data_IF_253442354570
#
_entry.id   IF_253442354570
#
_cell.length_a   1.000
_cell.length_b   1.000
_cell.length_c   1.000
_cell.angle_alpha   90.00
_cell.angle_beta   90.00
_cell.angle_gamma   90.00
#
_symmetry.space_group_name_H-M   'P 1'
#
loop_
_entity.id
_entity.type
_entity.pdbx_description
1 polymer ?
#
# COMPACT_ATOMS: atom_id res chain seq x y z
N UNK A 1 -3.08 -28.95 3.98
CA UNK A 1 -4.31 -29.36 3.02
C UNK A 1 -4.12 -30.15 1.78
N UNK A 2 -3.38 -30.84 1.99
CA UNK A 2 -3.04 -31.93 1.05
C UNK A 2 -3.90 -33.33 1.25
N UNK A 3 -4.71 -33.18 2.02
CA UNK A 3 -5.58 -34.60 2.59
C UNK A 3 -6.80 -34.49 2.12
N UNK A 4 -7.06 -35.61 1.40
CA UNK A 4 -8.39 -36.11 0.93
C UNK A 4 -8.65 -35.62 -0.72
N UNK A 5 -7.56 -35.59 -1.48
CA UNK A 5 -7.36 -35.10 -3.05
C UNK A 5 -8.55 -33.60 -3.67
N UNK A 6 -8.37 -33.03 -3.10
CA UNK A 6 -9.01 -31.56 -3.32
C UNK A 6 -8.20 -30.80 -3.87
N UNK A 7 -8.10 -30.12 -5.19
CA UNK A 7 -6.87 -29.16 -5.58
C UNK A 7 -7.03 -28.22 -5.19
N UNK A 8 -5.93 -27.14 -4.18
CA UNK A 8 -6.63 -25.40 -3.89
C UNK A 8 -6.97 -25.21 -5.38
N UNK A 9 -8.22 -24.22 -4.94
CA UNK A 9 -8.82 -23.45 -5.86
C UNK A 9 -8.84 -22.04 -5.58
N UNK A 10 -9.16 -20.55 -5.75
CA UNK A 10 -8.78 -19.37 -5.86
C UNK A 10 -8.96 -19.03 -4.35
N UNK A 11 -9.61 -19.49 -3.97
CA UNK A 11 -10.20 -19.20 -2.32
C UNK A 11 -9.04 -19.80 -1.90
N UNK A 12 -8.68 -21.15 -2.03
CA UNK A 12 -7.54 -21.65 -0.77
C UNK A 12 -6.35 -21.15 -1.25
N UNK A 13 -5.88 -20.40 -2.28
CA UNK A 13 -5.18 -19.73 -3.02
C UNK A 13 -4.73 -18.19 -1.93
N UNK A 14 -6.11 -17.66 -2.24
CA UNK A 14 -6.39 -15.97 -1.65
C UNK A 14 -5.64 -16.51 -0.18
N UNK A 15 -6.08 -16.89 0.69
CA UNK A 15 -5.91 -17.40 1.76
C UNK A 15 -4.76 -17.71 2.18
N UNK A 16 -4.26 -18.46 1.67
CA UNK A 16 -2.69 -19.20 2.13
C UNK A 16 -1.46 -17.42 1.91
N UNK A 17 -2.13 -16.87 0.32
CA UNK A 17 -1.11 -15.68 0.26
C UNK A 17 -1.49 -15.30 1.30
N UNK A 18 -2.75 -14.32 1.74
CA UNK A 18 -2.88 -13.19 2.72
C UNK A 18 -1.99 -13.75 4.06
N UNK A 19 -2.15 -15.34 4.42
CA UNK A 19 -1.06 -15.94 5.37
C UNK A 19 0.06 -15.64 5.00
N UNK A 20 0.67 -15.96 4.14
CA UNK A 20 2.35 -15.93 3.44
C UNK A 20 2.56 -14.16 3.56
N UNK A 21 1.54 -13.40 2.78
CA UNK A 21 1.82 -11.90 3.34
C UNK A 21 2.03 -11.35 4.95
N UNK A 22 0.93 -11.37 5.51
CA UNK A 22 1.13 -11.19 6.77
C UNK A 22 2.13 -11.60 7.85
N UNK A 23 2.69 -12.75 7.37
CA UNK A 23 3.78 -13.69 8.23
C UNK A 23 4.87 -13.66 7.25
N UNK A 24 5.16 -12.84 7.13
CA UNK A 24 6.68 -12.91 5.61
C UNK A 24 6.84 -14.05 5.23
N UNK A 25 5.93 -15.05 4.94
CA UNK A 25 6.31 -16.64 4.76
C UNK A 25 7.17 -16.24 3.09
N UNK A 26 8.01 -15.71 2.56
CA UNK A 26 8.07 -15.86 1.39
C UNK A 26 8.43 -17.12 0.81
N UNK A 27 9.12 -18.13 1.31
CA UNK A 27 9.02 -19.31 0.87
C UNK A 27 8.26 -20.33 0.25
N UNK A 28 6.81 -19.92 0.89
CA UNK A 28 5.43 -20.52 0.87
C UNK A 28 4.50 -19.68 -0.22
N UNK A 29 5.11 -18.74 -0.31
CA UNK A 29 4.14 -17.65 -1.00
C UNK A 29 4.76 -18.16 -2.80
N UNK A 30 5.94 -17.87 -2.93
CA UNK A 30 6.73 -18.96 -3.75
C UNK A 30 6.40 -20.17 -4.78
N UNK A 31 5.86 -21.04 -3.36
CA UNK A 31 5.33 -22.31 -3.79
C UNK A 31 3.86 -22.23 -4.66
N UNK A 32 3.20 -21.37 -4.00
CA UNK A 32 2.04 -20.96 -4.12
C UNK A 32 2.07 -20.27 -5.91
N UNK A 33 2.81 -19.10 -5.77
CA UNK A 33 2.90 -18.53 -7.20
C UNK A 33 3.05 -20.12 -8.33
N UNK A 34 4.30 -20.68 -7.96
CA UNK A 34 4.43 -21.79 -9.01
C UNK A 34 3.22 -22.92 -8.74
N UNK A 35 2.40 -23.07 -8.34
CA UNK A 35 1.23 -23.28 -8.62
C UNK A 35 -0.42 -23.07 -9.79
N UNK A 36 0.12 -21.89 -9.04
CA UNK A 36 -1.00 -20.90 -9.71
C UNK A 36 -0.54 -20.79 -10.99
N UNK A 37 0.73 -20.64 -11.80
CA UNK A 37 1.24 -20.99 -13.03
C UNK A 37 0.96 -22.30 -13.52
N UNK A 38 1.18 -23.69 -12.42
CA UNK A 38 0.47 -24.55 -13.18
C UNK A 38 -0.29 -25.16 -13.28
N UNK A 39 -1.47 -24.18 -12.64
CA UNK A 39 -2.87 -24.47 -12.80
C UNK A 39 -3.39 -23.34 -13.38
N UNK A 40 -3.03 -22.70 -14.42
CA UNK A 40 -3.66 -21.53 -15.15
C UNK A 40 -4.45 -20.47 -14.31
N UNK A 41 -4.16 -20.28 -13.64
CA UNK A 41 -4.58 -19.28 -12.18
C UNK A 41 -4.14 -17.98 -12.59
N UNK A 42 -2.96 -18.03 -13.46
CA UNK A 42 -2.28 -16.65 -13.39
C UNK A 42 -3.19 -15.27 -13.83
N UNK A 43 -4.19 -16.22 -14.86
CA UNK A 43 -5.01 -14.66 -15.14
C UNK A 43 -6.05 -14.46 -14.00
N UNK A 44 -6.48 -15.10 -12.80
CA UNK A 44 -7.53 -14.39 -11.72
C UNK A 44 -6.99 -13.58 -10.97
N UNK A 45 -7.81 -12.67 -11.54
CA UNK A 45 -7.49 -11.04 -10.39
C UNK A 45 -7.63 -11.32 -8.91
N UNK A 46 -8.06 -12.19 -8.64
CA UNK A 46 -8.19 -12.16 -7.10
C UNK A 46 -6.91 -12.85 -6.34
N UNK A 47 -6.26 -13.69 -7.27
CA UNK A 47 -4.99 -14.90 -6.50
C UNK A 47 -3.76 -13.80 -7.19
N UNK A 48 -4.06 -12.83 -8.32
CA UNK A 48 -2.41 -12.07 -8.83
C UNK A 48 -2.55 -10.83 -7.73
N UNK A 49 -3.50 -10.29 -7.44
CA UNK A 49 -3.86 -9.61 -6.16
C UNK A 49 -3.13 -10.06 -4.93
N UNK A 50 -3.69 -10.95 -4.65
CA UNK A 50 -3.00 -12.20 -3.65
C UNK A 50 -1.35 -11.97 -3.22
N UNK A 51 -0.75 -12.57 -4.60
CA UNK A 51 0.82 -12.13 -4.98
C UNK A 51 1.19 -11.02 -5.17
N UNK A 52 0.78 -9.97 -5.81
CA UNK A 52 1.42 -8.56 -5.61
C UNK A 52 1.46 -8.17 -4.17
N UNK A 53 0.61 -8.24 -2.93
CA UNK A 53 0.50 -7.86 -1.61
C UNK A 53 1.62 -8.95 -0.86
N UNK A 54 1.66 -9.89 -1.50
CA UNK A 54 2.42 -11.11 -0.49
C UNK A 54 3.66 -10.44 -0.57
N UNK A 55 4.65 -10.26 -2.20
CA UNK A 55 5.96 -10.43 -2.75
C UNK A 55 6.13 -8.63 -2.25
N UNK A 56 5.17 -7.55 -2.24
CA UNK A 56 5.22 -6.57 -1.82
C UNK A 56 5.53 -6.01 0.00
N UNK A 57 5.19 -7.18 0.41
CA UNK A 57 5.14 -7.33 1.82
C UNK A 57 6.88 -8.10 2.55
N UNK A 58 6.44 -9.10 1.36
CA UNK A 58 8.21 -9.63 1.58
C UNK A 58 9.39 -9.25 0.93
N UNK A 59 9.52 -7.58 1.01
CA UNK A 59 10.76 -7.50 0.61
C UNK A 59 11.18 -7.66 -0.87
N UNK A 60 10.12 -8.31 -1.82
CA UNK A 60 10.30 -8.85 -2.91
C UNK A 60 9.65 -7.55 -3.91
N UNK A 61 9.94 -6.35 -3.96
CA UNK A 61 9.52 -5.55 -4.30
C UNK A 61 9.39 -5.87 -6.10
N UNK A 62 10.48 -6.19 -6.45
CA UNK A 62 10.80 -6.82 -8.01
C UNK A 62 9.59 -7.05 -8.57
N UNK A 63 9.60 -8.62 -8.16
CA UNK A 63 8.57 -9.12 -8.05
C UNK A 63 6.98 -8.97 -8.11
N UNK A 64 6.94 -8.07 -7.18
CA UNK A 64 5.73 -7.27 -7.13
C UNK A 64 5.38 -6.43 -8.58
N UNK A 65 6.17 -5.47 -8.59
CA UNK A 65 6.20 -4.52 -9.45
C UNK A 65 6.21 -5.57 -10.83
N UNK A 66 7.08 -6.29 -11.42
CA UNK A 66 6.47 -7.21 -12.22
C UNK A 66 5.46 -7.68 -12.57
N UNK A 67 4.68 -8.37 -11.41
CA UNK A 67 2.94 -9.16 -11.59
C UNK A 67 2.00 -7.71 -11.73
N UNK A 68 2.25 -6.49 -11.15
CA UNK A 68 1.40 -5.33 -11.46
C UNK A 68 1.63 -4.65 -12.43
N UNK A 69 2.64 -5.01 -13.27
CA UNK A 69 2.52 -4.44 -14.82
C UNK A 69 2.13 -5.01 -16.08
N UNK A 70 1.90 -6.30 -15.50
CA UNK A 70 1.42 -7.47 -16.40
C UNK A 70 0.09 -7.30 -16.19
N UNK A 71 -0.82 -6.88 -15.20
CA UNK A 71 -2.22 -6.41 -14.99
C UNK A 71 -2.65 -5.23 -15.34
N UNK A 72 -2.30 -4.71 -16.15
CA UNK A 72 -2.46 -2.96 -16.27
C UNK A 72 -4.45 -2.80 -16.27
N UNK A 73 -4.84 -3.80 -16.81
CA UNK A 73 -6.31 -3.11 -16.94
C UNK A 73 -7.41 -3.96 -16.09
N UNK A 74 -6.38 -4.44 -14.78
CA UNK A 74 -6.77 -4.92 -13.51
C UNK A 74 -7.06 -4.43 -12.34
N UNK A 75 -5.93 -3.14 -12.52
CA UNK A 75 -5.45 -2.41 -11.09
C UNK A 75 -6.76 -1.57 -10.50
N UNK A 76 -6.76 -2.17 -9.21
CA UNK A 76 -7.57 -1.96 -8.19
C UNK A 76 -6.73 -0.97 -7.02
N UNK A 77 -7.53 -0.59 -6.41
CA UNK A 77 -7.50 0.23 -5.31
C UNK A 77 -6.70 -0.38 -4.16
N UNK A 78 -6.88 -2.19 -3.96
CA UNK A 78 -6.07 -2.70 -2.83
C UNK A 78 -4.67 -3.23 -3.47
N UNK A 79 -4.51 -3.24 -5.13
CA UNK A 79 -3.42 -3.96 -5.37
C UNK A 79 -2.21 -2.56 -5.46
N UNK A 80 -3.17 -0.98 -6.60
CA UNK A 80 -2.25 0.14 -5.86
C UNK A 80 -2.04 0.74 -4.77
N UNK A 81 -2.79 0.16 -3.39
CA UNK A 81 -2.40 0.44 -2.43
C UNK A 81 -1.13 -0.31 -1.53
N UNK A 82 -1.29 -1.40 -2.23
CA UNK A 82 -0.17 -2.73 -2.05
C UNK A 82 0.80 -2.24 -2.62
N UNK A 83 0.87 -1.30 -3.46
CA UNK A 83 2.73 -1.00 -4.13
C UNK A 83 3.19 0.36 -3.17
N UNK A 84 1.91 1.12 -3.25
CA UNK A 84 2.16 2.29 -2.70
C UNK A 84 3.21 2.17 -1.90
N UNK A 85 2.18 1.42 -0.75
CA UNK A 85 3.16 0.83 0.69
C UNK A 85 4.55 -0.19 0.27
N UNK A 86 4.28 -1.10 -0.49
CA UNK A 86 5.57 -1.68 -0.51
C UNK A 86 6.36 -0.76 -1.03
N UNK A 87 6.53 0.08 -2.25
CA UNK A 87 7.62 0.81 -2.59
C UNK A 87 7.91 1.84 -1.00
N UNK A 88 7.20 2.52 -0.75
CA UNK A 88 7.56 3.09 0.71
C UNK A 88 8.88 2.52 1.61
N UNK A 89 8.03 1.23 2.01
CA UNK A 89 8.48 0.39 3.11
C UNK A 89 9.83 -0.34 2.53
N UNK A 90 9.97 -0.43 1.70
CA UNK A 90 11.26 -1.10 0.38
C UNK A 90 12.17 0.54 0.34
N UNK A 91 11.91 1.48 0.67
CA UNK A 91 13.15 2.36 0.38
C UNK A 91 12.83 2.98 -0.76
N UNK A 92 11.62 2.89 -1.68
CA UNK A 92 11.67 3.36 -3.29
C UNK A 92 10.61 4.47 -3.34
N UNK A 93 11.36 5.31 -2.37
CA UNK A 93 10.32 6.61 -2.42
C UNK A 93 9.21 7.06 -4.20
N UNK A 94 10.41 7.73 -4.40
CA UNK A 94 10.04 8.00 -6.01
C UNK A 94 9.18 7.00 -6.24
N UNK A 95 9.53 6.10 -6.55
CA UNK A 95 8.45 4.44 -6.87
C UNK A 95 7.19 4.86 -6.39
N UNK A 96 6.98 4.85 -4.88
CA UNK A 96 6.00 5.35 -4.41
C UNK A 96 5.13 6.31 -4.94
N UNK A 97 5.53 7.43 -5.26
CA UNK A 97 5.03 9.29 -5.03
C UNK A 97 3.98 8.93 -6.45
N UNK A 98 5.15 8.48 -7.27
CA UNK A 98 4.58 7.81 -9.23
C UNK A 98 3.68 6.76 -8.93
N UNK A 99 3.79 5.50 -8.36
CA UNK A 99 2.69 5.40 -7.69
C UNK A 99 1.54 5.87 -7.80
N UNK A 100 1.40 6.59 -6.46
CA UNK A 100 0.21 7.35 -6.08
C UNK A 100 -0.10 8.33 -6.97
N UNK A 101 0.59 9.50 -7.72
CA UNK A 101 -0.02 10.21 -8.56
C UNK A 101 -0.80 9.17 -9.66
N UNK A 102 -0.06 8.10 -10.29
CA UNK A 102 -0.52 7.00 -11.54
C UNK A 102 -2.00 6.81 -10.84
N UNK A 103 -2.59 6.38 -9.57
CA UNK A 103 -3.52 6.34 -9.40
C UNK A 103 -4.51 7.17 -8.91
N UNK A 104 -3.91 8.36 -8.58
CA UNK A 104 -5.02 9.63 -8.76
C UNK A 104 -5.74 9.96 -10.08
N UNK A 105 -4.81 10.21 -11.28
CA UNK A 105 -4.79 10.06 -12.34
C UNK A 105 -5.69 9.15 -13.09
N UNK A 106 -5.47 7.49 -12.96
CA UNK A 106 -6.20 6.59 -13.48
C UNK A 106 -7.72 6.48 -12.25
N UNK A 107 -7.92 7.56 -11.58
CA UNK A 107 -9.30 7.84 -10.60
C UNK A 107 -9.57 6.69 -9.50
N UNK A 108 -8.35 6.06 -9.28
CA UNK A 108 -8.35 5.09 -8.49
C UNK A 108 -8.13 5.47 -6.81
N UNK A 109 -9.40 5.13 -6.19
CA UNK A 109 -9.87 5.87 -4.72
C UNK A 109 -8.63 5.37 -4.19
N UNK A 110 -7.96 6.29 -3.25
CA UNK A 110 -6.67 6.21 -1.75
C UNK A 110 -7.81 5.77 -1.04
N UNK A 111 -6.94 5.60 0.13
CA UNK A 111 -7.96 5.41 2.00
C UNK A 111 -6.86 5.31 2.80
N UNK A 112 -7.22 5.09 3.47
CA UNK A 112 -6.47 5.11 5.38
C UNK A 112 -4.92 4.52 5.34
N UNK A 113 -4.83 3.45 4.46
CA UNK A 113 -3.17 3.54 4.25
C UNK A 113 -2.59 3.77 3.08
N UNK A 114 -2.88 3.90 1.91
CA UNK A 114 -2.47 4.74 0.69
C UNK A 114 -1.62 5.95 1.68
N UNK A 115 -2.39 6.80 1.95
CA UNK A 115 -1.70 8.13 2.74
C UNK A 115 -1.11 8.39 3.48
N UNK A 116 -0.62 7.44 4.59
CA UNK A 116 -0.07 7.12 5.22
C UNK A 116 1.28 6.81 4.93
N UNK A 117 1.39 5.98 3.74
CA UNK A 117 2.41 5.20 2.34
C UNK A 117 2.99 6.57 2.24
N UNK A 118 2.54 7.41 0.89
CA UNK A 118 2.35 8.39 0.13
C UNK A 118 3.37 9.27 1.14
N UNK A 119 2.60 9.97 2.54
CA UNK A 119 3.39 10.54 3.34
C UNK A 119 4.65 10.33 3.57
N UNK A 120 5.13 9.22 4.35
CA UNK A 120 6.28 8.44 4.45
C UNK A 120 6.96 8.47 3.47
N UNK A 121 6.66 7.93 2.28
CA UNK A 121 7.78 8.64 0.87
C UNK A 121 8.01 10.05 0.24
N UNK A 122 7.35 11.02 0.52
CA UNK A 122 7.30 12.48 0.41
C UNK A 122 8.55 12.48 1.80
N UNK A 123 8.17 12.69 2.95
CA UNK A 123 8.99 12.49 4.08
C UNK A 123 10.90 12.26 3.45
N UNK A 124 10.78 10.70 3.11
CA UNK A 124 12.11 10.03 2.89
C UNK A 124 13.04 10.65 1.76
N UNK A 125 11.94 11.83 0.66
CA UNK A 125 12.61 12.30 -0.19
C UNK A 125 12.92 13.71 -0.34
N UNK A 126 12.25 14.64 0.86
CA UNK A 126 11.99 16.23 1.39
C UNK A 126 10.92 16.72 0.39
N UNK A 127 9.67 15.98 0.05
CA UNK A 127 8.93 16.18 -1.39
C UNK A 127 7.52 17.04 -0.49
N UNK A 128 8.40 18.28 0.22
CA UNK A 128 7.18 18.60 1.00
C UNK A 128 5.95 19.53 -0.08
N UNK A 129 6.35 19.77 -0.91
CA UNK A 129 5.51 20.72 -2.06
C UNK A 129 4.20 19.62 -2.37
N UNK A 130 4.83 18.27 -2.51
CA UNK A 130 3.47 17.06 -2.97
C UNK A 130 3.25 16.73 -2.07
N UNK A 131 3.48 17.03 -0.70
CA UNK A 131 3.33 16.10 0.87
C UNK A 131 2.02 16.93 1.25
N UNK A 132 2.21 18.57 1.07
CA UNK A 132 1.21 19.21 1.31
C UNK A 132 -0.30 19.14 0.19
N UNK A 133 0.00 18.85 -1.13
CA UNK A 133 -1.01 18.29 -1.82
C UNK A 133 -1.55 17.31 -1.86
N UNK A 134 -1.05 16.50 -0.77
CA UNK A 134 -1.46 14.99 -0.53
C UNK A 134 -2.75 15.54 1.13
N UNK A 135 -2.01 15.93 1.38
CA UNK A 135 -2.78 16.78 3.02
C UNK A 135 -3.58 17.73 2.88
N UNK A 136 -3.78 18.39 1.52
CA UNK A 136 -4.88 19.01 1.01
C UNK A 136 -5.99 18.18 0.55
N UNK A 137 -5.55 17.16 -0.05
CA UNK A 137 -6.71 15.54 -0.54
C UNK A 137 -7.07 15.55 0.75
N UNK A 138 -6.35 15.04 1.88
CA UNK A 138 -6.46 14.25 2.95
C UNK A 138 -8.03 14.93 4.08
N UNK A 139 -7.85 16.46 3.76
CA UNK A 139 -8.94 17.59 4.53
C UNK A 139 -10.18 17.39 3.78
N UNK A 140 -10.06 17.52 2.26
CA UNK A 140 -11.09 17.63 1.16
C UNK A 140 -11.85 16.38 1.32
N UNK A 141 -11.12 14.75 1.46
CA UNK A 141 -11.55 13.57 1.31
C UNK A 141 -12.37 12.73 2.83
N UNK A 142 -12.06 13.72 3.96
CA UNK A 142 -11.82 13.34 5.61
C UNK A 142 -11.41 12.67 6.05
N UNK A 143 -10.17 12.22 5.50
CA UNK A 143 -8.89 11.51 5.97
C UNK A 143 -8.25 11.91 7.64
N UNK A 144 -8.80 13.01 7.71
CA UNK A 144 -7.90 13.90 8.75
C UNK A 144 -8.10 13.99 10.06
N UNK A 145 -9.23 13.37 10.40
CA UNK A 145 -9.60 12.66 12.11
C UNK A 145 -8.38 11.33 12.03
N UNK A 146 -7.95 10.57 10.89
CA UNK A 146 -7.37 9.55 11.29
C UNK A 146 -6.20 9.72 12.00
N UNK A 147 -5.88 8.68 13.26
CA UNK A 147 -4.54 9.34 13.93
C UNK A 147 -2.96 8.86 13.05
N UNK A 148 -3.15 7.52 12.40
CA UNK A 148 -2.26 7.21 11.32
C UNK A 148 -1.78 8.32 10.24
N UNK A 149 -2.67 8.66 9.88
CA UNK A 149 -2.67 10.21 8.54
C UNK A 149 -2.20 11.43 9.22
N UNK A 150 -2.68 11.60 10.58
CA UNK A 150 -2.07 12.97 11.20
C UNK A 150 -0.53 12.50 11.77
N UNK A 151 -0.66 11.49 12.37
CA UNK A 151 0.99 11.25 12.35
C UNK A 151 1.61 10.85 11.65
N UNK A 152 1.55 10.70 10.29
CA UNK A 152 2.74 10.71 8.97
C UNK A 152 2.06 12.42 8.78
N UNK A 153 1.38 12.36 8.54
CA UNK A 153 1.31 14.18 8.34
C UNK A 153 2.57 14.97 9.22
N UNK A 154 2.37 14.94 10.05
CA UNK A 154 3.16 15.44 11.09
C UNK A 154 5.12 14.96 10.82
N UNK A 155 4.85 13.78 10.87
CA UNK A 155 6.36 13.33 10.46
C UNK A 155 7.32 13.67 8.95
N UNK A 156 6.00 13.75 8.15
CA UNK A 156 6.47 14.21 6.85
C UNK A 156 6.66 15.85 6.83
N UNK A 157 5.80 16.80 6.92
CA UNK A 157 6.38 18.12 7.48
C UNK A 157 7.40 18.37 8.40
N UNK A 158 7.78 17.89 9.11
CA UNK A 158 8.85 17.97 10.10
C UNK A 158 10.20 17.52 9.62
N UNK A 159 9.94 16.64 8.73
CA UNK A 159 11.45 16.16 7.86
C UNK A 159 11.53 17.02 6.50
N UNK A 160 10.38 17.51 6.38
CA UNK A 160 10.39 18.65 4.78
C UNK A 160 10.80 20.00 5.89
N UNK A 161 11.00 20.55 6.86
CA UNK A 161 11.58 21.47 7.75
C UNK A 161 10.38 22.17 7.64
N UNK A 162 9.03 21.90 7.81
CA UNK A 162 7.80 23.17 8.14
C UNK A 162 7.47 22.75 8.81
N UNK A 163 7.90 23.10 10.59
CA UNK A 163 7.73 22.97 11.84
C UNK A 163 6.31 23.21 12.13
N UNK A 164 6.15 25.08 11.23
CA UNK A 164 4.46 25.59 11.88
C UNK A 164 3.63 24.23 11.35
N UNK A 165 4.05 23.81 9.98
CA UNK A 165 2.68 22.91 9.42
C UNK A 165 2.58 21.86 10.52
N UNK A 166 3.63 21.38 10.73
CA UNK A 166 3.49 20.15 11.61
C UNK A 166 2.71 20.67 13.04
N UNK A 167 3.05 21.87 13.69
CA UNK A 167 2.36 21.92 15.31
C UNK A 167 1.18 22.19 14.59
N UNK A 168 0.61 22.80 13.69
CA UNK A 168 -0.80 22.80 13.37
C UNK A 168 -1.50 21.66 12.93
N UNK A 169 -1.00 20.92 12.68
CA UNK A 169 -1.54 19.31 12.38
C UNK A 169 -1.54 18.76 13.71
N UNK A 170 -0.43 19.00 14.78
CA UNK A 170 -0.30 18.21 16.00
C UNK A 170 -1.33 18.81 16.71
N UNK A 171 -1.73 20.40 17.20
CA UNK A 171 -2.64 20.43 17.87
C UNK A 171 -4.23 20.58 17.67
N UNK A 172 -4.50 20.32 16.02
CA UNK A 172 -5.94 19.83 16.01
C UNK A 172 -5.75 18.55 15.90
N UNK A 173 -4.88 17.49 16.75
CA UNK A 173 -5.01 16.25 17.25
C UNK A 173 -5.57 16.46 18.32
N UNK A 174 -5.05 17.32 19.36
CA UNK A 174 -5.04 17.43 20.74
C UNK A 174 -6.64 17.89 21.50
N UNK A 175 -7.76 18.67 20.50
CA UNK A 175 -8.29 18.96 20.83
C UNK A 175 -9.90 18.07 20.57
N UNK A 176 -9.49 17.52 19.71
CA UNK A 176 -10.47 16.32 19.24
C UNK A 176 -10.67 15.32 20.13
N UNK A 177 -9.13 14.57 20.67
CA UNK A 177 -9.68 13.84 22.17
C UNK A 177 -9.98 14.21 23.58
N UNK A 178 -10.45 15.73 23.83
CA UNK A 178 -10.66 15.55 24.98
C UNK A 178 -12.90 15.68 24.63
N UNK A 179 -13.36 15.75 24.02
CA UNK A 179 -14.39 15.19 23.79
C UNK A 179 -14.86 14.09 24.69
N UNK A 180 -15.38 14.45 25.95
CA UNK A 180 -16.03 13.22 26.97
C UNK A 180 -17.58 12.74 26.89
#
# INVERSE_FOLDING_TARGET
MQVAGQRPNQYTMGSILRMCSTSGLLGRGKKVHGYVIKTQFESNDYVVMGLVDTYAKCNCILEAEYLFKMTPDKKNHVMSTAMVAGYSQNGEAFKAIKCYRDMVVEGIASNQFTLPSVLTACAAVEAGNFGAQVHSFIVRSGFEPNVFVQSALVDMYAKCRDLDSAIKVLVNTEVDDVVT
#
